data_IF_284608107404
#
_entry.id   IF_284608107404
#
_cell.length_a   1.000
_cell.length_b   1.000
_cell.length_c   1.000
_cell.angle_alpha   90.00
_cell.angle_beta   90.00
_cell.angle_gamma   90.00
#
_symmetry.space_group_name_H-M   'P 1'
#
loop_
_entity.id
_entity.type
_entity.pdbx_description
1 polymer ?
#
# COMPACT_ATOMS: atom_id res chain seq x y z
N UNK A 1 -9.01 32.80 5.89
CA UNK A 1 -9.74 32.48 5.26
C UNK A 1 -9.54 30.95 5.50
N UNK A 2 -9.99 30.06 6.36
CA UNK A 2 -9.81 28.99 6.65
C UNK A 2 -9.67 27.86 5.47
N UNK A 3 -8.63 26.98 5.27
CA UNK A 3 -8.95 25.42 3.94
C UNK A 3 -10.23 24.97 3.58
N UNK A 4 -10.63 24.65 2.94
CA UNK A 4 -12.04 23.90 2.73
C UNK A 4 -11.08 22.81 1.97
N UNK A 5 -12.20 21.82 2.02
CA UNK A 5 -11.73 20.40 1.54
C UNK A 5 -11.63 20.41 -0.22
N UNK A 6 -12.40 21.17 -0.16
CA UNK A 6 -12.61 21.50 -2.06
C UNK A 6 -11.40 22.47 -2.76
N UNK A 7 -10.68 22.78 -1.20
CA UNK A 7 -9.66 24.06 -1.55
C UNK A 7 -8.46 23.01 -2.04
N UNK A 8 -8.71 22.03 -1.28
CA UNK A 8 -7.35 21.18 -0.93
C UNK A 8 -7.49 20.19 -2.47
N UNK A 9 -8.78 20.08 -2.80
CA UNK A 9 -9.05 18.62 -4.14
C UNK A 9 -8.35 19.71 -5.29
N UNK A 10 -8.88 21.10 -4.95
CA UNK A 10 -8.33 21.80 -6.70
C UNK A 10 -7.39 22.60 -6.52
N UNK A 11 -6.15 22.29 -5.72
CA UNK A 11 -4.64 22.94 -5.55
C UNK A 11 -4.16 21.49 -7.04
N UNK A 12 -3.46 23.27 -7.32
CA UNK A 12 -2.48 22.46 -8.71
C UNK A 12 -1.18 22.66 -8.43
N UNK A 13 -0.11 21.96 -8.15
CA UNK A 13 1.15 21.81 -8.05
C UNK A 13 2.05 22.63 -9.20
N UNK A 14 2.99 23.20 -9.52
CA UNK A 14 3.36 23.35 -11.08
C UNK A 14 4.63 22.42 -10.45
N UNK A 15 4.87 22.10 -11.60
CA UNK A 15 5.95 21.13 -12.51
C UNK A 15 7.52 21.37 -12.24
N UNK A 16 8.29 20.65 -11.69
CA UNK A 16 9.73 20.91 -10.96
C UNK A 16 10.33 21.96 -12.44
N UNK A 17 11.22 22.48 -12.64
CA UNK A 17 11.90 23.16 -13.31
C UNK A 17 12.80 22.64 -13.59
N UNK A 18 13.25 22.17 -14.97
CA UNK A 18 14.31 21.33 -15.34
C UNK A 18 16.04 21.05 -14.90
N UNK A 19 15.95 19.62 -14.66
CA UNK A 19 17.11 19.36 -13.95
C UNK A 19 17.02 19.68 -12.71
N UNK A 20 15.25 19.35 -11.88
CA UNK A 20 15.49 19.34 -10.22
C UNK A 20 14.32 18.07 -10.11
N UNK A 21 14.88 17.27 -9.11
CA UNK A 21 13.98 16.37 -8.82
C UNK A 21 12.73 16.86 -8.01
N UNK A 22 11.46 16.41 -8.19
CA UNK A 22 10.32 16.61 -7.77
C UNK A 22 9.53 15.43 -6.41
N UNK A 23 8.50 15.53 -6.24
CA UNK A 23 7.53 14.82 -5.27
C UNK A 23 7.00 14.07 -6.41
N UNK A 24 6.71 12.65 -6.32
CA UNK A 24 5.72 11.90 -7.17
C UNK A 24 4.36 11.98 -7.24
N UNK A 25 4.03 12.33 -8.45
CA UNK A 25 2.11 12.92 -8.52
C UNK A 25 1.62 12.03 -7.83
N UNK A 26 1.73 10.84 -8.14
CA UNK A 26 1.07 9.10 -7.64
C UNK A 26 0.73 9.42 -5.95
N UNK A 27 1.96 9.63 -5.10
CA UNK A 27 2.54 9.98 -3.96
C UNK A 27 1.80 10.62 -3.23
N UNK A 28 1.80 12.47 -3.52
CA UNK A 28 0.98 13.54 -3.29
C UNK A 28 -0.24 13.30 -3.56
N UNK A 29 -1.03 12.74 -4.81
CA UNK A 29 -2.13 12.49 -4.24
C UNK A 29 -2.84 11.75 -3.92
N UNK A 30 -2.29 10.41 -3.74
CA UNK A 30 -2.47 9.98 -2.31
C UNK A 30 -2.76 10.40 -1.12
N UNK A 31 -2.09 11.12 -0.99
CA UNK A 31 -2.09 11.85 0.32
C UNK A 31 -3.00 13.23 0.63
N UNK A 32 -2.87 14.16 -0.75
CA UNK A 32 -4.21 14.22 -0.46
C UNK A 32 -5.34 13.95 -0.68
N UNK A 33 -5.77 13.11 -0.70
CA UNK A 33 -7.02 12.15 -0.65
C UNK A 33 -7.07 12.08 0.86
N UNK A 34 -6.16 11.67 1.45
CA UNK A 34 -5.94 11.50 3.11
C UNK A 34 -6.33 12.99 3.79
N UNK A 35 -5.79 13.67 3.37
CA UNK A 35 -5.95 15.14 3.88
C UNK A 35 -7.45 15.60 3.65
N UNK A 36 -8.18 15.60 2.47
CA UNK A 36 -9.41 16.00 2.16
C UNK A 36 -10.27 15.24 2.92
N UNK A 37 -10.11 13.76 3.51
CA UNK A 37 -11.26 13.03 4.08
C UNK A 37 -10.82 13.80 5.55
N UNK A 38 -9.74 13.96 6.23
CA UNK A 38 -9.67 14.22 7.51
C UNK A 38 -10.05 15.17 7.86
N UNK A 39 -9.89 16.55 6.86
CA UNK A 39 -10.64 17.89 7.29
C UNK A 39 -11.38 17.84 6.77
N UNK A 40 -12.33 16.82 5.92
CA UNK A 40 -13.84 17.07 5.97
C UNK A 40 -14.51 16.66 7.33
N UNK A 41 -13.62 15.76 7.72
CA UNK A 41 -14.36 15.06 9.29
C UNK A 41 -13.58 15.82 10.70
N UNK A 42 -12.99 17.04 10.52
CA UNK A 42 -12.46 17.99 11.26
C UNK A 42 -13.36 18.77 11.49
N UNK A 43 -13.81 19.12 10.49
CA UNK A 43 -14.92 20.09 10.29
C UNK A 43 -16.17 19.91 10.46
N UNK A 44 -16.64 18.65 10.11
CA UNK A 44 -17.93 18.36 10.86
C UNK A 44 -17.84 17.86 12.63
N UNK A 45 -17.12 17.23 12.78
CA UNK A 45 -16.67 17.53 14.30
C UNK A 45 -16.63 18.52 14.71
N UNK A 46 -15.77 19.69 14.13
CA UNK A 46 -16.07 20.89 15.22
C UNK A 46 -17.40 21.48 15.09
N UNK A 47 -18.28 21.07 13.73
CA UNK A 47 -19.56 22.28 13.43
C UNK A 47 -20.33 20.90 14.58
N UNK A 48 -20.26 19.71 14.59
CA UNK A 48 -20.91 19.06 16.12
C UNK A 48 -20.51 19.37 17.38
N UNK A 49 -19.27 19.43 17.88
CA UNK A 49 -19.06 20.69 19.07
C UNK A 49 -19.32 21.86 19.10
N UNK A 50 -19.84 22.74 18.24
CA UNK A 50 -20.08 24.07 18.72
C UNK A 50 -21.47 23.87 18.76
N UNK A 51 -22.48 23.06 18.00
CA UNK A 51 -23.82 22.93 17.84
C UNK A 51 -24.20 22.16 19.38
N UNK A 52 -23.35 21.46 20.08
CA UNK A 52 -23.23 20.81 21.24
C UNK A 52 -23.13 21.95 22.43
N UNK A 53 -21.68 23.06 22.06
CA UNK A 53 -21.66 24.19 22.89
C UNK A 53 -22.77 24.79 22.93
N UNK A 54 -23.23 25.03 21.59
CA UNK A 54 -24.41 26.02 21.47
C UNK A 54 -25.97 25.55 22.11
N UNK A 55 -26.11 24.21 22.62
CA UNK A 55 -27.09 23.78 22.91
C UNK A 55 -26.68 24.25 24.61
N UNK A 56 -25.45 23.84 25.04
CA UNK A 56 -25.21 24.09 26.52
C UNK A 56 -25.13 25.69 26.96
N UNK A 57 -25.42 26.52 25.39
CA UNK A 57 -24.98 27.91 25.77
C UNK A 57 -26.28 28.70 24.91
N UNK A 58 -27.55 27.92 24.98
CA UNK A 58 -28.79 28.88 24.87
C UNK A 58 -28.89 30.03 26.51
N UNK A 59 -29.60 31.08 26.42
CA UNK A 59 -29.03 31.82 27.65
C UNK A 59 -30.43 30.80 28.65
N UNK A 60 -29.55 30.74 29.61
CA UNK A 60 -30.09 30.48 31.09
C UNK A 60 -31.39 31.66 31.67
N UNK A 61 -32.46 31.97 30.60
CA UNK A 61 -33.07 33.09 32.00
C UNK A 61 -32.62 32.15 33.29
N UNK A 62 -31.63 33.27 34.04
CA UNK A 62 -32.19 33.47 35.28
C UNK A 62 -33.25 33.96 35.52
N UNK A 63 -34.11 33.43 35.99
CA UNK A 63 -35.15 33.86 36.49
C UNK A 63 -35.22 33.49 38.33
N UNK A 64 -34.28 34.37 38.60
CA UNK A 64 -33.92 34.30 39.84
C UNK A 64 -34.73 34.94 40.33
N UNK A 65 -35.48 34.47 41.76
CA UNK A 65 -36.90 34.98 42.58
C UNK A 65 -35.68 36.21 43.24
N UNK A 66 -37.10 37.54 43.15
CA UNK A 66 -36.04 38.66 43.88
C UNK A 66 -37.16 38.37 45.27
N UNK A 67 -36.04 38.88 46.62
CA UNK A 67 -36.76 38.09 47.77
C UNK A 67 -36.62 39.55 48.63
N UNK A 68 -37.53 40.54 48.04
CA UNK A 68 -37.81 41.87 49.14
C UNK A 68 -39.28 42.52 48.67
N UNK A 69 -40.19 42.71 49.57
CA UNK A 69 -41.32 43.83 50.45
C UNK A 69 -42.03 42.86 51.14
N UNK A 70 -42.08 43.70 52.51
CA UNK A 70 -42.73 43.47 53.79
C UNK A 70 -43.51 44.65 53.53
N UNK A 71 -44.60 44.51 53.89
CA UNK A 71 -45.63 45.67 53.84
C UNK A 71 -45.68 46.67 55.57
N UNK A 72 -45.89 47.88 54.84
CA UNK A 72 -46.34 49.27 55.49
C UNK A 72 -47.90 48.89 56.70
N UNK A 73 -48.09 49.27 57.50
CA UNK A 73 -49.19 48.97 58.45
C UNK A 73 -50.58 49.58 58.55
N UNK A 74 -51.22 49.06 59.85
CA UNK A 74 -52.36 49.46 60.34
C UNK A 74 -54.00 49.68 59.80
N UNK A 75 -54.62 49.33 60.52
CA UNK A 75 -55.12 49.06 62.18
C UNK A 75 -56.21 48.04 62.43
N UNK A 76 -55.61 48.01 63.96
CA UNK A 76 -56.65 46.47 64.82
C UNK A 76 -57.98 47.05 64.58
N UNK A 77 -58.81 45.97 64.51
CA UNK A 77 -60.23 45.78 65.49
C UNK A 77 -60.75 44.72 66.62
N UNK A 78 -59.85 44.99 68.00
CA UNK A 78 -61.03 44.42 68.88
C UNK A 78 -61.11 42.98 69.05
N UNK A 79 -60.93 42.40 70.19
CA UNK A 79 -61.14 40.85 70.37
C UNK A 79 -62.58 40.39 70.70
N UNK A 80 -63.45 39.64 69.88
CA UNK A 80 -64.54 38.84 70.11
C UNK A 80 -64.03 37.41 70.63
N UNK A 81 -64.18 37.10 72.08
CA UNK A 81 -63.91 35.95 72.40
C UNK A 81 -65.44 35.25 72.67
N UNK A 82 -65.43 34.00 71.33
CA UNK A 82 -66.74 33.39 72.11
C UNK A 82 -66.53 32.29 70.78
N UNK A 83 -66.35 31.21 70.71
CA UNK A 83 -65.83 29.94 69.74
C UNK A 83 -64.71 29.79 69.76
N UNK A 84 -63.80 30.08 70.02
CA UNK A 84 -62.23 29.99 69.43
C UNK A 84 -61.91 28.14 69.81
N UNK A 85 -62.68 27.43 70.97
CA UNK A 85 -62.18 26.46 71.17
C UNK A 85 -62.67 25.09 70.22
N UNK A 86 -63.82 25.21 69.58
CA UNK A 86 -64.66 24.55 68.91
C UNK A 86 -63.61 24.56 67.31
N UNK A 87 -63.11 25.91 67.05
CA UNK A 87 -62.28 26.07 65.55
C UNK A 87 -61.20 25.81 65.91
N UNK A 88 -59.94 25.57 66.72
CA UNK A 88 -58.68 25.33 67.32
C UNK A 88 -59.75 23.34 66.87
N UNK A 89 -59.70 23.24 67.43
CA UNK A 89 -60.41 21.55 67.14
C UNK A 89 -60.69 21.33 65.51
N UNK A 90 -61.42 21.97 64.93
CA UNK A 90 -61.81 21.78 63.54
C UNK A 90 -60.55 22.18 62.70
N UNK A 91 -59.65 23.10 62.62
CA UNK A 91 -58.34 23.26 62.30
C UNK A 91 -57.34 22.62 62.18
N UNK A 92 -57.09 21.86 63.44
CA UNK A 92 -56.13 20.42 63.83
C UNK A 92 -56.54 19.38 63.32
N UNK A 93 -57.73 18.90 63.56
CA UNK A 93 -58.06 17.79 62.45
C UNK A 93 -57.88 18.17 60.77
N UNK A 94 -58.40 19.40 60.69
CA UNK A 94 -58.09 19.23 58.96
C UNK A 94 -56.38 19.49 58.44
N UNK A 95 -55.61 20.05 59.68
CA UNK A 95 -54.43 19.77 59.40
C UNK A 95 -53.76 18.71 59.26
N UNK A 96 -54.54 17.68 60.68
CA UNK A 96 -54.15 16.31 60.39
C UNK A 96 -54.22 15.72 59.20
N UNK A 97 -55.54 16.23 58.28
CA UNK A 97 -55.99 14.93 57.07
C UNK A 97 -54.80 15.82 56.40
N UNK A 98 -54.22 17.18 56.28
CA UNK A 98 -53.74 17.77 55.25
C UNK A 98 -52.53 16.74 55.65
N UNK A 99 -52.18 16.71 56.37
CA UNK A 99 -50.16 16.05 56.92
C UNK A 99 -50.42 14.45 56.46
N UNK A 100 -51.50 13.85 56.71
CA UNK A 100 -51.72 12.70 56.34
C UNK A 100 -52.02 12.39 54.86
N UNK A 101 -52.94 13.59 54.14
CA UNK A 101 -52.55 13.39 52.22
C UNK A 101 -51.45 13.66 52.03
N UNK A 102 -50.72 14.96 52.78
CA UNK A 102 -49.12 15.28 52.01
C UNK A 102 -48.32 13.99 52.19
N UNK A 103 -48.19 13.26 53.15
CA UNK A 103 -46.81 12.07 53.66
C UNK A 103 -47.44 10.76 52.57
N UNK A 104 -49.05 11.06 52.26
CA UNK A 104 -49.09 9.53 51.24
C UNK A 104 -48.52 10.30 50.08
N UNK A 105 -48.70 11.40 49.71
CA UNK A 105 -48.29 12.18 48.26
C UNK A 105 -46.76 12.05 48.00
N UNK A 106 -46.03 12.45 49.28
CA UNK A 106 -44.49 12.35 49.37
C UNK A 106 -44.28 10.60 49.11
N UNK A 107 -44.81 10.18 49.98
CA UNK A 107 -44.90 8.40 49.61
C UNK A 107 -44.49 7.70 48.29
N UNK A 108 -45.64 8.09 47.48
CA UNK A 108 -45.71 7.64 45.94
C UNK A 108 -45.10 8.62 45.27
N UNK A 109 -45.04 9.79 45.28
CA UNK A 109 -43.91 10.32 44.78
C UNK A 109 -42.25 9.77 44.67
N UNK A 110 -42.02 9.14 46.21
CA UNK A 110 -40.60 8.69 46.17
C UNK A 110 -41.12 6.93 45.59
N UNK A 111 -41.58 6.39 45.60
CA UNK A 111 -41.97 5.05 44.81
C UNK A 111 -41.95 5.06 43.38
N UNK A 112 -42.44 6.19 42.83
CA UNK A 112 -42.56 6.45 41.34
C UNK A 112 -40.96 6.93 40.72
N UNK A 113 -40.44 7.59 42.00
CA UNK A 113 -39.04 7.93 41.52
C UNK A 113 -37.58 6.53 41.35
N UNK A 114 -38.38 5.82 42.59
CA UNK A 114 -37.47 4.84 43.01
C UNK A 114 -37.76 3.76 41.90
N UNK A 115 -39.23 3.86 41.34
CA UNK A 115 -38.97 2.90 39.84
C UNK A 115 -38.74 3.62 38.51
N UNK A 116 -38.31 4.60 38.54
CA UNK A 116 -37.88 5.64 37.40
C UNK A 116 -36.55 5.09 37.52
N UNK A 117 -35.96 5.16 38.77
CA UNK A 117 -34.50 5.56 38.69
C UNK A 117 -34.18 4.05 38.77
N UNK A 118 -34.44 2.72 39.43
CA UNK A 118 -34.26 1.26 38.99
C UNK A 118 -34.45 0.87 37.49
N UNK A 119 -35.51 1.20 36.87
CA UNK A 119 -35.67 1.26 35.85
C UNK A 119 -34.94 1.70 34.07
N UNK A 120 -34.59 3.29 34.71
CA UNK A 120 -33.13 3.60 34.11
C UNK A 120 -32.27 2.95 34.56
N UNK A 121 -31.56 2.57 35.41
CA UNK A 121 -30.56 1.99 35.55
C UNK A 121 -30.71 0.66 35.08
N UNK A 122 -31.47 -0.21 35.30
CA UNK A 122 -31.70 -1.45 34.41
C UNK A 122 -31.02 -1.08 32.90
N UNK A 123 -32.33 -0.60 32.39
CA UNK A 123 -31.98 0.08 30.66
C UNK A 123 -30.54 0.76 30.34
N UNK A 124 -29.88 1.23 31.48
CA UNK A 124 -28.42 1.77 30.68
C UNK A 124 -27.83 0.66 31.06
N UNK A 125 -27.71 -0.58 32.25
CA UNK A 125 -26.95 -1.46 32.38
C UNK A 125 -26.86 -2.50 30.97
N UNK A 126 -28.47 -2.45 30.56
CA UNK A 126 -28.68 -3.78 29.39
C UNK A 126 -28.06 -2.93 27.90
N UNK A 127 -27.91 -1.29 27.53
CA UNK A 127 -27.21 -0.81 26.86
C UNK A 127 -25.90 -1.04 26.72
N UNK A 128 -25.36 -1.25 27.93
CA UNK A 128 -23.88 -1.39 28.04
C UNK A 128 -23.52 -2.89 27.59
N UNK A 129 -24.16 -3.35 28.28
CA UNK A 129 -24.00 -4.99 27.99
C UNK A 129 -23.85 -5.43 26.69
N UNK A 130 -25.15 -4.40 25.92
CA UNK A 130 -25.33 -4.87 24.45
C UNK A 130 -24.14 -4.15 23.54
N UNK A 131 -23.25 -3.09 23.99
CA UNK A 131 -22.62 -2.50 23.47
C UNK A 131 -21.36 -3.03 23.63
N UNK A 132 -21.17 -3.70 24.89
CA UNK A 132 -19.90 -4.01 24.60
C UNK A 132 -19.53 -5.62 23.52
N UNK A 133 -20.80 -6.16 24.02
CA UNK A 133 -21.23 -7.37 22.97
C UNK A 133 -20.96 -7.10 21.70
N UNK A 134 -21.76 -6.23 21.10
CA UNK A 134 -21.62 -6.12 19.65
C UNK A 134 -20.24 -5.15 19.32
N UNK A 135 -19.81 -4.70 20.43
CA UNK A 135 -17.97 -4.28 20.02
C UNK A 135 -17.17 -5.63 20.08
N UNK A 136 -17.03 -6.77 20.79
CA UNK A 136 -16.52 -7.80 20.87
C UNK A 136 -16.84 -8.60 19.50
N UNK A 137 -18.18 -8.34 19.08
CA UNK A 137 -18.49 -9.23 18.19
C UNK A 137 -17.69 -8.78 16.80
N UNK A 138 -17.52 -7.09 16.68
CA UNK A 138 -17.24 -6.58 15.35
C UNK A 138 -15.47 -6.84 15.64
N UNK A 139 -15.08 -6.82 16.37
CA UNK A 139 -13.24 -6.99 17.16
C UNK A 139 -13.08 -8.25 16.64
N UNK A 140 -13.88 -9.47 16.64
CA UNK A 140 -13.58 -10.97 16.36
C UNK A 140 -13.83 -10.69 15.00
N UNK A 141 -14.78 -10.31 14.15
CA UNK A 141 -15.50 -10.51 13.02
C UNK A 141 -13.88 -9.95 11.97
N UNK A 142 -13.66 -8.63 12.57
CA UNK A 142 -12.75 -8.04 11.80
C UNK A 142 -10.67 -9.02 11.91
N UNK A 143 -10.84 -9.63 13.53
CA UNK A 143 -9.90 -10.35 13.68
C UNK A 143 -9.84 -11.69 12.51
N UNK A 144 -11.18 -12.29 12.54
CA UNK A 144 -11.03 -13.12 11.54
C UNK A 144 -11.10 -12.87 10.00
N UNK A 145 -11.03 -11.61 9.64
CA UNK A 145 -11.40 -11.42 8.02
C UNK A 145 -9.78 -10.78 7.84
N UNK A 146 -9.19 -10.09 8.83
CA UNK A 146 -7.49 -10.10 9.03
C UNK A 146 -6.90 -11.52 8.48
N UNK A 147 -7.53 -12.17 9.63
CA UNK A 147 -6.71 -13.78 9.36
C UNK A 147 -6.62 -14.48 7.89
N UNK A 148 -7.89 -14.36 7.68
CA UNK A 148 -8.50 -15.02 6.33
C UNK A 148 -7.36 -14.19 5.50
N UNK A 149 -7.83 -12.89 5.53
CA UNK A 149 -6.37 -11.97 3.83
C UNK A 149 -5.54 -12.74 4.08
N UNK A 150 -4.82 -12.67 5.44
CA UNK A 150 -3.44 -13.20 5.90
C UNK A 150 -3.26 -14.05 5.24
N UNK A 151 -3.77 -15.05 5.54
CA UNK A 151 -4.10 -16.77 5.14
C UNK A 151 -3.65 -16.71 3.56
N UNK A 152 -4.71 -16.10 2.78
CA UNK A 152 -4.97 -15.87 1.59
C UNK A 152 -3.82 -15.77 0.74
N UNK A 153 -3.23 -14.37 1.56
CA UNK A 153 -1.93 -13.78 0.86
C UNK A 153 -0.43 -14.47 0.91
N UNK A 154 -0.83 -15.16 1.68
CA UNK A 154 0.54 -16.28 1.92
C UNK A 154 0.49 -17.44 0.84
N UNK A 155 -1.23 -18.06 0.55
CA UNK A 155 -1.11 -19.22 -0.35
C UNK A 155 -1.04 -18.36 -1.27
N UNK A 156 -1.14 -17.57 -2.02
CA UNK A 156 -0.90 -16.69 -3.22
C UNK A 156 0.55 -16.44 -3.46
N UNK A 157 1.25 -16.03 -2.22
CA UNK A 157 2.44 -16.07 -2.89
C UNK A 157 3.53 -16.92 -2.57
N UNK A 158 3.10 -18.13 -1.67
CA UNK A 158 3.59 -19.39 -1.70
C UNK A 158 3.24 -19.72 -3.46
N UNK A 159 1.99 -19.38 -3.71
CA UNK A 159 1.94 -20.26 -5.56
C UNK A 159 2.84 -19.46 -6.29
N UNK A 160 3.14 -18.21 -6.49
CA UNK A 160 3.86 -17.12 -7.14
C UNK A 160 5.35 -17.10 -7.26
N UNK A 161 5.54 -17.78 -6.21
CA UNK A 161 7.00 -18.19 -5.72
C UNK A 161 7.75 -19.32 -6.16
N UNK A 162 6.29 -20.33 -6.25
CA UNK A 162 6.66 -21.82 -6.60
C UNK A 162 6.63 -21.98 -8.11
N UNK A 163 5.51 -20.72 -9.19
CA UNK A 163 5.88 -20.49 -10.20
C UNK A 163 6.76 -19.75 -10.81
N UNK A 164 7.21 -18.72 -9.86
CA UNK A 164 8.63 -18.40 -10.65
C UNK A 164 9.93 -18.89 -10.25
N UNK A 165 10.28 -20.02 -9.75
CA UNK A 165 11.29 -20.86 -9.41
C UNK A 165 10.99 -21.99 -10.16
N UNK A 166 9.80 -22.29 -10.74
CA UNK A 166 9.83 -23.59 -11.94
C UNK A 166 10.32 -22.48 -13.36
N UNK A 167 10.04 -21.31 -13.46
CA UNK A 167 10.32 -20.77 -14.76
C UNK A 167 11.32 -20.63 -15.02
N UNK A 168 11.99 -19.85 -13.53
CA UNK A 168 13.73 -20.10 -13.35
C UNK A 168 14.38 -21.25 -13.83
N UNK A 169 13.85 -22.47 -13.13
CA UNK A 169 14.58 -23.45 -13.66
C UNK A 169 14.41 -23.80 -14.99
N UNK A 170 13.09 -23.60 -15.53
CA UNK A 170 13.01 -24.16 -16.90
C UNK A 170 13.83 -23.58 -18.23
N UNK A 171 14.26 -21.92 -17.54
CA UNK A 171 15.06 -21.11 -17.94
C UNK A 171 16.25 -21.35 -18.11
N UNK A 172 16.72 -21.99 -16.99
CA UNK A 172 18.01 -22.35 -17.18
C UNK A 172 18.35 -23.60 -17.84
N UNK A 173 17.76 -24.36 -18.15
CA UNK A 173 17.31 -25.96 -18.58
C UNK A 173 17.73 -25.57 -20.11
N UNK A 174 17.07 -24.48 -20.58
CA UNK A 174 17.23 -24.69 -21.64
C UNK A 174 17.70 -23.38 -21.85
N UNK A 175 18.12 -22.59 -21.69
CA UNK A 175 19.84 -21.94 -21.37
C UNK A 175 20.86 -22.57 -21.87
N UNK A 176 21.00 -23.88 -20.93
CA UNK A 176 22.29 -24.94 -20.72
C UNK A 176 22.06 -25.60 -22.19
N UNK A 177 20.85 -26.02 -22.74
CA UNK A 177 20.67 -26.74 -23.62
C UNK A 177 21.11 -26.33 -24.89
N UNK A 178 20.40 -25.03 -25.50
CA UNK A 178 20.88 -24.18 -26.48
C UNK A 178 22.78 -24.18 -26.09
N UNK A 179 23.05 -24.06 -24.99
CA UNK A 179 24.30 -23.57 -25.41
C UNK A 179 25.44 -24.82 -25.68
N UNK A 180 24.66 -25.99 -25.33
CA UNK A 180 25.43 -27.48 -25.32
C UNK A 180 25.56 -27.81 -27.05
N UNK A 181 23.78 -27.28 -27.51
CA UNK A 181 23.87 -27.36 -29.01
C UNK A 181 24.67 -26.23 -29.70
N UNK A 182 24.97 -25.35 -29.41
CA UNK A 182 25.41 -24.01 -30.17
C UNK A 182 27.13 -24.67 -30.07
N UNK A 183 27.45 -24.73 -28.91
CA UNK A 183 28.93 -25.17 -28.92
C UNK A 183 29.29 -26.79 -29.44
N UNK A 184 27.94 -27.59 -29.72
CA UNK A 184 28.41 -29.27 -30.18
C UNK A 184 28.54 -28.50 -31.73
N UNK A 185 27.95 -27.53 -32.24
CA UNK A 185 27.55 -26.91 -34.00
C UNK A 185 29.11 -26.23 -34.06
N UNK A 186 29.69 -25.59 -33.05
CA UNK A 186 31.02 -25.01 -33.32
C UNK A 186 32.36 -25.68 -32.86
N UNK A 187 32.36 -26.90 -32.40
CA UNK A 187 33.42 -28.18 -32.19
C UNK A 187 33.02 -29.01 -33.50
N UNK A 188 32.17 -29.34 -34.28
CA UNK A 188 31.49 -29.56 -35.68
C UNK A 188 32.80 -28.82 -37.10
N UNK A 189 32.07 -27.42 -36.72
CA UNK A 189 32.63 -26.68 -37.51
C UNK A 189 34.40 -26.64 -37.43
N UNK A 190 34.56 -26.68 -36.44
CA UNK A 190 36.04 -26.24 -36.02
C UNK A 190 36.74 -27.81 -36.66
N UNK A 191 36.19 -28.77 -36.27
CA UNK A 191 36.62 -30.08 -36.55
C UNK A 191 36.62 -29.83 -38.36
N UNK A 192 35.39 -29.87 -39.17
CA UNK A 192 35.56 -29.55 -40.18
C UNK A 192 36.54 -28.70 -40.41
N UNK A 193 37.16 -27.66 -40.25
CA UNK A 193 37.89 -27.07 -40.73
C UNK A 193 39.48 -27.32 -40.40
N UNK A 194 39.34 -27.80 -39.39
CA UNK A 194 40.85 -28.68 -39.13
C UNK A 194 41.34 -30.07 -40.21
N UNK A 195 40.42 -30.52 -40.34
CA UNK A 195 40.32 -31.33 -41.51
C UNK A 195 40.37 -30.81 -43.23
N UNK A 196 40.10 -29.81 -43.56
CA UNK A 196 39.91 -29.14 -45.01
C UNK A 196 41.08 -28.51 -44.23
N UNK A 197 41.99 -27.99 -43.72
CA UNK A 197 43.46 -27.29 -43.49
C UNK A 197 44.67 -28.33 -43.81
N UNK A 198 44.38 -29.55 -43.33
CA UNK A 198 45.20 -30.68 -43.39
C UNK A 198 44.95 -31.24 -44.84
N UNK A 199 44.28 -31.20 -45.61
CA UNK A 199 43.40 -31.73 -46.73
C UNK A 199 44.15 -30.91 -47.78
N UNK A 200 44.43 -29.44 -47.70
CA UNK A 200 45.27 -28.10 -48.36
C UNK A 200 46.44 -28.34 -47.91
N UNK A 201 47.01 -28.52 -46.80
CA UNK A 201 48.23 -28.65 -46.63
C UNK A 201 48.94 -30.11 -47.41
N UNK A 202 47.82 -31.09 -47.42
CA UNK A 202 48.51 -32.21 -48.25
C UNK A 202 48.58 -31.86 -49.80
N UNK A 203 47.48 -31.53 -50.61
CA UNK A 203 47.34 -31.04 -51.44
C UNK A 203 48.37 -30.18 -51.94
N UNK A 204 49.35 -28.98 -51.31
CA UNK A 204 50.45 -28.32 -51.00
C UNK A 204 51.40 -29.08 -51.48
N UNK A 205 51.73 -29.74 -50.36
CA UNK A 205 53.05 -30.77 -50.61
C UNK A 205 52.97 -31.45 -51.84
N UNK A 206 51.81 -32.15 -52.15
CA UNK A 206 51.82 -32.91 -53.61
C UNK A 206 51.90 -31.89 -54.54
N UNK A 207 51.23 -30.59 -54.91
CA UNK A 207 51.54 -29.98 -55.94
C UNK A 207 52.61 -29.41 -56.09
N UNK A 208 53.68 -29.02 -54.45
CA UNK A 208 55.10 -28.12 -54.94
C UNK A 208 56.29 -29.45 -55.03
N UNK A 209 55.81 -30.98 -54.44
CA UNK A 209 56.26 -31.44 -55.03
C UNK A 209 56.48 -32.38 -56.76
N UNK A 210 55.14 -32.48 -57.53
CA UNK A 210 54.72 -32.43 -58.34
C UNK A 210 55.32 -31.16 -59.76
N UNK A 211 55.23 -30.14 -59.25
CA UNK A 211 55.93 -29.06 -59.67
C UNK A 211 57.69 -28.95 -60.14
N UNK A 212 58.52 -29.34 -58.70
CA UNK A 212 59.48 -29.94 -58.33
C UNK A 212 60.23 -30.54 -59.37
N UNK A 213 59.58 -31.58 -59.83
CA UNK A 213 59.17 -32.97 -60.77
C UNK A 213 59.90 -32.48 -62.01
N UNK A 214 58.23 -31.63 -61.90
CA UNK A 214 57.97 -31.36 -63.66
C UNK A 214 59.24 -30.17 -64.24
N UNK A 215 59.78 -29.30 -63.37
CA UNK A 215 61.19 -28.36 -63.72
C UNK A 215 62.05 -29.02 -63.54
N UNK A 216 62.07 -30.05 -62.80
CA UNK A 216 63.51 -30.87 -63.02
C UNK A 216 63.56 -31.91 -64.22
N UNK A 217 62.96 -32.36 -64.59
CA UNK A 217 62.55 -32.80 -66.03
C UNK A 217 62.90 -32.04 -67.30
N UNK A 218 61.91 -30.49 -67.57
CA UNK A 218 62.39 -30.04 -68.06
C UNK A 218 63.62 -29.39 -67.78
N UNK A 219 64.29 -29.23 -67.04
CA UNK A 219 65.84 -28.84 -66.66
C UNK A 219 66.26 -30.00 -67.83
N UNK A 220 66.68 -31.25 -67.50
CA UNK A 220 67.17 -32.91 -68.10
C UNK A 220 67.01 -32.55 -69.38
N UNK A 221 65.99 -32.08 -69.85
CA UNK A 221 65.29 -32.18 -71.49
C UNK A 221 66.30 -30.65 -72.52
N UNK A 222 65.94 -29.53 -71.57
CA UNK A 222 67.37 -28.93 -71.93
C UNK A 222 68.68 -29.07 -72.02
N UNK A 223 69.41 -29.88 -70.88
CA UNK A 223 70.82 -30.39 -71.08
C UNK A 223 71.11 -31.75 -71.81
N UNK A 224 70.08 -32.65 -72.43
CA UNK A 224 69.91 -33.19 -73.13
C UNK A 224 69.90 -32.71 -74.28
N UNK A 225 68.92 -31.94 -74.95
CA UNK A 225 69.34 -31.25 -76.52
C UNK A 225 70.44 -29.95 -76.56
N UNK A 226 70.49 -29.56 -75.39
CA UNK A 226 72.18 -29.19 -75.74
C UNK A 226 73.72 -29.81 -75.53
N UNK A 227 73.21 -30.79 -74.98
CA UNK A 227 74.63 -32.29 -75.40
C UNK A 227 74.16 -32.78 -76.38
N UNK A 228 73.25 -32.70 -77.34
CA UNK A 228 72.80 -33.51 -78.33
C UNK A 228 73.15 -32.19 -79.61
N UNK A 229 73.35 -31.30 -79.42
CA UNK A 229 74.48 -29.87 -80.41
C UNK A 229 75.86 -30.59 -80.50
N UNK A 230 76.21 -31.20 -82.20
CA UNK A 230 76.83 -31.76 -82.07
C UNK A 230 78.31 -30.60 -82.35
N UNK A 231 79.09 -30.77 -81.37
CA UNK A 231 80.45 -29.94 -81.29
C UNK A 231 80.85 -29.89 -82.50
N UNK A 232 80.90 -28.72 -83.41
CA UNK A 232 81.08 -28.22 -84.14
C UNK A 232 82.80 -27.01 -84.03
N UNK A 233 83.83 -27.45 -84.32
CA UNK A 233 84.99 -27.01 -84.97
C UNK A 233 85.94 -26.56 -82.96
N UNK A 234 87.40 -26.88 -83.11
CA UNK A 234 88.26 -26.05 -82.14
C UNK A 234 89.55 -27.18 -82.50
N UNK A 235 90.45 -27.37 -83.29
CA UNK A 235 91.52 -27.31 -83.50
C UNK A 235 92.48 -28.36 -84.21
N UNK A 236 93.03 -27.67 -85.24
CA UNK A 236 94.64 -27.94 -85.45
C UNK A 236 95.10 -26.99 -86.62
N UNK A 237 95.33 -25.97 -86.25
CA UNK A 237 96.40 -24.90 -86.99
C UNK A 237 97.93 -25.53 -86.29
N UNK A 238 98.49 -26.22 -87.02
CA UNK A 238 100.18 -26.51 -87.28
C UNK A 238 101.03 -26.39 -88.74
N UNK A 239 101.57 -25.57 -89.32
CA UNK A 239 102.47 -25.46 -89.77
C UNK A 239 102.69 -25.69 -91.74
N UNK A 240 102.96 -24.50 -91.81
CA UNK A 240 103.20 -23.89 -93.67
C UNK A 240 105.08 -25.48 -94.13
N UNK A 241 105.42 -24.92 -95.74
CA UNK A 241 105.27 -23.51 -96.39
C UNK A 241 105.90 -24.62 -97.69
N UNK A 242 105.37 -23.83 -98.81
CA UNK A 242 106.22 -23.22 -99.74
C UNK A 242 105.40 -22.49 -101.00
#
# INVERSE_FOLDING_TARGET
MPLTPADVHNVVFKKPPIGKRGYDEDEVDAFLDVVETELARLIEENNELRAGAGRAAAPRVEERPEPVAAPAPVPAPQPVQQSREDDSARASRMLALATETADRYVNEAKAQAEQMLGSAKTNSDRMVTEARAKSEQMVAEAKHRADSMIGDARTRAETMEREARAKAAALEQDAERRHVEAMGSLEEKRASLERKIEELRTMEREYRTRLRSFLESHLRDLDSRSSAEPASVGRQNQHAPA
#
